data_IF_088835885820
#
_entry.id   IF_088835885820
#
_cell.length_a   1.000
_cell.length_b   1.000
_cell.length_c   1.000
_cell.angle_alpha   90.00
_cell.angle_beta   90.00
_cell.angle_gamma   90.00
#
_symmetry.space_group_name_H-M   'P 1'
#
loop_
_entity.id
_entity.type
_entity.pdbx_description
1 polymer ?
#
# COMPACT_ATOMS: atom_id res chain seq x y z
N UNK A 1 15.32 -13.16 8.92
CA UNK A 1 14.23 -11.94 9.00
C UNK A 1 13.48 -12.37 10.00
N UNK A 2 13.09 -11.60 10.91
CA UNK A 2 12.22 -11.20 11.67
C UNK A 2 11.06 -10.94 11.29
N UNK A 3 9.57 -10.97 11.61
CA UNK A 3 8.62 -10.89 11.48
C UNK A 3 7.97 -9.15 11.39
N UNK A 4 8.32 -8.65 12.50
CA UNK A 4 8.45 -7.23 12.24
C UNK A 4 9.11 -6.72 10.66
N UNK A 5 10.50 -7.22 10.67
CA UNK A 5 11.10 -6.94 9.54
C UNK A 5 10.80 -6.77 8.35
N UNK A 6 9.75 -7.96 8.18
CA UNK A 6 8.95 -8.24 6.81
C UNK A 6 8.11 -7.58 6.81
N UNK A 7 6.97 -7.06 8.07
CA UNK A 7 5.99 -6.19 8.04
C UNK A 7 6.28 -4.61 7.33
N UNK A 8 7.74 -4.14 8.13
CA UNK A 8 8.34 -2.81 7.81
C UNK A 8 8.71 -2.98 6.25
N UNK A 9 9.39 -4.00 5.80
CA UNK A 9 9.89 -4.23 4.07
C UNK A 9 8.24 -4.31 3.72
N UNK A 10 7.22 -4.25 3.92
CA UNK A 10 6.23 -4.50 3.18
C UNK A 10 5.60 -2.93 2.91
N UNK A 11 5.66 -2.54 3.96
CA UNK A 11 5.18 -1.30 4.11
C UNK A 11 6.07 -0.04 3.52
N UNK A 12 7.54 -0.36 3.47
CA UNK A 12 8.49 0.46 2.74
C UNK A 12 8.01 0.17 1.08
N UNK A 13 7.77 -0.95 0.78
CA UNK A 13 7.33 -1.17 -1.05
C UNK A 13 6.26 -0.67 -1.69
N UNK A 14 5.25 -0.34 -0.55
CA UNK A 14 3.85 -0.19 -0.58
C UNK A 14 3.84 1.28 -1.13
N UNK A 15 4.87 1.80 0.16
CA UNK A 15 4.84 3.33 -0.10
C UNK A 15 5.49 4.23 -1.32
N UNK A 16 6.42 3.05 -1.68
CA UNK A 16 7.75 3.73 -2.76
C UNK A 16 6.60 3.44 -3.82
N UNK A 17 5.52 2.42 -4.03
CA UNK A 17 4.70 2.22 -5.02
C UNK A 17 3.65 2.99 -5.31
N UNK A 18 2.98 3.66 -4.39
CA UNK A 18 2.18 5.00 -3.64
C UNK A 18 2.60 5.81 -4.42
N UNK A 19 4.23 6.26 -4.21
CA UNK A 19 4.75 7.29 -4.63
C UNK A 19 4.73 7.52 -6.28
N UNK A 20 5.07 6.53 -6.78
CA UNK A 20 4.88 6.72 -8.55
C UNK A 20 3.56 6.48 -9.34
N UNK A 21 2.25 5.78 -8.27
CA UNK A 21 1.28 6.17 -9.08
C UNK A 21 -0.10 7.12 -8.44
N UNK A 22 -0.62 7.32 -9.27
CA UNK A 22 -2.05 8.53 -9.06
C UNK A 22 -2.46 8.24 -7.73
N UNK A 23 -2.08 8.58 -6.42
CA UNK A 23 -3.01 8.68 -5.33
C UNK A 23 -4.83 7.77 -5.61
N UNK A 24 -5.56 8.39 -6.59
CA UNK A 24 -7.03 8.21 -7.11
C UNK A 24 -7.23 7.13 -7.49
N UNK A 25 -5.89 6.51 -8.07
CA UNK A 25 -6.64 4.96 -8.65
C UNK A 25 -6.52 4.02 -7.71
N UNK A 26 -5.75 4.21 -6.81
CA UNK A 26 -5.07 3.18 -5.66
C UNK A 26 -6.36 3.23 -4.57
N UNK A 27 -6.93 4.23 -4.23
CA UNK A 27 -7.99 4.65 -3.19
C UNK A 27 -9.33 4.04 -3.71
N UNK A 28 -9.54 4.19 -5.03
CA UNK A 28 -10.68 3.46 -5.86
C UNK A 28 -10.95 2.42 -6.30
N UNK A 29 -9.46 1.56 -6.29
CA UNK A 29 -9.44 0.47 -6.61
C UNK A 29 -9.53 -0.71 -5.04
N UNK A 30 -8.83 0.20 -3.50
CA UNK A 30 -8.77 -0.86 -2.77
C UNK A 30 -10.08 -0.39 -1.67
N UNK A 31 -11.18 0.41 -2.57
CA UNK A 31 -12.31 1.11 -1.92
C UNK A 31 -11.36 1.81 -0.11
N UNK A 32 -10.45 2.04 -0.39
CA UNK A 32 -9.93 3.69 0.34
C UNK A 32 -9.85 4.54 0.87
N UNK A 33 -10.24 5.11 1.95
CA UNK A 33 -10.51 6.86 1.71
C UNK A 33 -9.42 7.51 1.04
N UNK A 34 -9.17 8.48 0.76
CA UNK A 34 -7.83 9.22 0.42
C UNK A 34 -6.90 9.68 1.67
N UNK A 35 -8.19 10.12 2.74
CA UNK A 35 -7.34 9.96 4.52
C UNK A 35 -6.00 8.91 4.64
N UNK A 36 -6.65 7.06 4.44
CA UNK A 36 -6.14 6.48 4.30
C UNK A 36 -5.06 5.85 3.74
N UNK A 37 -4.93 6.82 2.30
CA UNK A 37 -3.91 6.37 1.73
C UNK A 37 -2.31 7.58 1.62
N UNK A 38 -3.15 8.81 2.00
CA UNK A 38 -2.15 9.78 3.06
C UNK A 38 -1.55 9.27 4.17
N UNK A 39 -2.06 8.40 4.95
CA UNK A 39 -1.57 8.07 6.31
C UNK A 39 -0.53 7.22 5.63
N UNK A 40 -0.54 5.99 5.21
CA UNK A 40 0.49 4.71 4.40
C UNK A 40 1.52 6.05 3.81
N UNK A 41 1.29 7.38 3.33
CA UNK A 41 2.06 7.98 2.38
C UNK A 41 2.97 8.64 3.63
N UNK A 42 2.29 9.36 4.75
CA UNK A 42 2.77 10.21 5.94
C UNK A 42 3.68 9.02 6.96
N UNK A 43 4.09 7.75 6.79
CA UNK A 43 4.29 6.55 7.48
C UNK A 43 3.20 6.37 8.74
N UNK A 44 2.17 7.01 8.87
CA UNK A 44 1.52 6.17 10.30
C UNK A 44 0.92 4.94 10.11
N UNK A 45 1.30 4.72 11.24
CA UNK A 45 0.31 3.30 11.50
C UNK A 45 -1.15 3.18 11.07
N UNK A 46 -0.90 2.27 9.86
CA UNK A 46 -2.35 1.92 8.90
C UNK A 46 -2.76 0.37 9.63
N UNK A 47 -4.03 -0.39 9.76
CA UNK A 47 -4.29 -1.55 9.75
C UNK A 47 -3.31 -2.60 8.76
N UNK A 48 -3.18 -3.79 8.89
CA UNK A 48 -2.97 -4.70 8.15
C UNK A 48 -3.68 -4.94 6.98
N UNK A 49 -4.66 -4.96 7.40
CA UNK A 49 -5.90 -5.15 6.24
C UNK A 49 -5.42 -4.07 5.23
N UNK A 50 -5.13 -2.89 5.47
CA UNK A 50 -4.76 -1.33 4.27
C UNK A 50 -3.63 -2.06 3.80
N UNK A 51 -2.60 -2.62 4.51
CA UNK A 51 -1.34 -2.89 4.00
C UNK A 51 -2.09 -4.37 3.05
N UNK A 52 -2.61 -5.10 3.26
CA UNK A 52 -2.70 -6.53 2.41
C UNK A 52 -3.67 -5.99 1.15
N UNK A 53 -4.23 -4.70 0.94
CA UNK A 53 -5.24 -4.41 0.30
C UNK A 53 -4.56 -3.96 -1.30
N UNK A 54 -3.46 -3.20 -0.51
CA UNK A 54 -2.50 -2.70 -1.40
C UNK A 54 -1.02 -3.17 -2.12
N UNK A 55 -1.08 -3.82 -1.28
CA UNK A 55 -0.23 -5.53 -1.74
C UNK A 55 -0.66 -6.11 -3.21
N UNK A 56 -2.07 -6.48 -2.58
CA UNK A 56 -2.65 -7.27 -3.91
C UNK A 56 -3.21 -6.33 -5.25
N UNK A 57 -3.50 -4.89 -5.13
CA UNK A 57 -3.52 -4.28 -5.70
C UNK A 57 -2.42 -4.06 -6.63
N UNK A 58 -1.36 -3.90 -6.21
CA UNK A 58 0.12 -4.38 -6.78
C UNK A 58 0.33 -5.31 -7.12
N UNK A 59 0.47 -6.65 -6.76
CA UNK A 59 0.39 -7.80 -7.58
C UNK A 59 0.11 -8.05 -8.75
N UNK A 60 -1.51 -7.52 -8.42
CA UNK A 60 -2.75 -7.96 -9.78
C UNK A 60 -2.35 -7.28 -10.84
N UNK A 61 -1.82 -5.95 -10.18
CA UNK A 61 -1.33 -4.31 -11.50
C UNK A 61 0.44 -4.80 -12.06
N UNK A 62 0.96 -5.87 -11.86
CA UNK A 62 2.26 -6.51 -12.24
C UNK A 62 2.54 -7.60 -12.69
N UNK A 63 0.71 -8.37 -12.44
CA UNK A 63 0.31 -9.36 -13.22
C UNK A 63 -0.04 -9.62 -14.31
N UNK A 64 -0.64 -8.00 -15.00
CA UNK A 64 -1.26 -7.94 -15.88
C UNK A 64 0.15 -7.20 -17.65
N UNK A 65 1.06 -7.43 -16.98
CA UNK A 65 2.43 -6.91 -17.61
C UNK A 65 2.85 -7.99 -18.58
#
# INVERSE_FOLDING_TARGET
>A
MSRLEQLEAIEREVRARLLDEKPKAVYTACNLSGATVCNVLSGKRVSLATLRALARYFDDKDGER
#
